data_IF_022260446198
#
_entry.id   IF_022260446198
#
_cell.length_a   1.000
_cell.length_b   1.000
_cell.length_c   1.000
_cell.angle_alpha   90.00
_cell.angle_beta   90.00
_cell.angle_gamma   90.00
#
_symmetry.space_group_name_H-M   'P 1'
#
loop_
_entity.id
_entity.type
_entity.pdbx_description
1 polymer ?
#
# COMPACT_ATOMS: atom_id res chain seq x y z
N UNK A 1 -10.70 -25.49 7.90
CA UNK A 1 -11.49 -26.42 7.27
C UNK A 1 -10.45 -27.60 7.78
N UNK A 2 -11.41 -28.90 7.90
CA UNK A 2 -11.01 -30.39 8.59
C UNK A 2 -10.46 -30.66 6.98
N UNK A 3 -9.19 -31.06 6.32
CA UNK A 3 -8.47 -31.15 5.14
C UNK A 3 -9.05 -33.13 5.01
N UNK A 4 -8.76 -33.71 6.19
CA UNK A 4 -8.76 -35.43 6.34
C UNK A 4 -10.05 -36.05 5.17
N UNK A 5 -11.04 -35.36 4.64
CA UNK A 5 -11.84 -35.93 4.11
C UNK A 5 -11.54 -36.04 2.43
N UNK A 6 -10.23 -35.18 2.39
CA UNK A 6 -10.19 -35.48 0.79
C UNK A 6 -8.76 -36.29 0.46
N UNK A 7 -8.55 -36.48 1.52
CA UNK A 7 -6.59 -37.56 1.32
C UNK A 7 -6.15 -36.47 1.04
N UNK A 8 -4.91 -36.90 1.33
CA UNK A 8 -3.55 -36.52 1.12
C UNK A 8 -3.09 -36.15 -0.59
N UNK A 9 -3.67 -36.11 -1.39
CA UNK A 9 -3.32 -35.23 -2.68
C UNK A 9 -4.44 -34.20 -2.97
N UNK A 10 -5.80 -34.91 -2.16
CA UNK A 10 -7.20 -33.66 -2.36
C UNK A 10 -6.92 -32.81 -1.27
N UNK A 11 -6.20 -32.78 -0.25
CA UNK A 11 -5.64 -31.59 0.87
C UNK A 11 -4.06 -31.00 0.38
N UNK A 12 -3.51 -31.52 -0.79
CA UNK A 12 -2.64 -30.72 -1.48
C UNK A 12 -3.17 -29.81 -2.63
N UNK A 13 -3.99 -30.30 -3.09
CA UNK A 13 -4.47 -29.63 -4.63
C UNK A 13 -5.21 -28.28 -3.68
N UNK A 14 -6.32 -28.54 -2.55
CA UNK A 14 -6.89 -27.04 -2.26
C UNK A 14 -5.68 -26.47 -1.56
N UNK A 15 -4.53 -26.94 -0.91
CA UNK A 15 -3.59 -26.05 -0.37
C UNK A 15 -2.90 -25.26 -1.56
N UNK A 16 -2.87 -25.75 -2.42
CA UNK A 16 -2.02 -24.99 -3.69
C UNK A 16 -2.72 -24.19 -4.38
N UNK A 17 -4.49 -24.43 -4.49
CA UNK A 17 -5.44 -23.37 -4.89
C UNK A 17 -5.34 -22.24 -4.06
N UNK A 18 -5.40 -22.33 -2.70
CA UNK A 18 -5.44 -21.48 -1.78
C UNK A 18 -4.31 -20.76 -1.83
N UNK A 19 -2.64 -20.91 -1.87
CA UNK A 19 -1.78 -20.38 -2.29
C UNK A 19 -1.97 -19.13 -3.63
N UNK A 20 -2.45 -19.88 -4.73
CA UNK A 20 -2.85 -18.91 -6.00
C UNK A 20 -3.62 -17.97 -5.96
N UNK A 21 -5.12 -18.11 -5.07
CA UNK A 21 -5.99 -17.70 -4.63
C UNK A 21 -5.31 -16.33 -3.96
N UNK A 22 -4.60 -16.91 -2.67
CA UNK A 22 -3.99 -15.63 -1.91
C UNK A 22 -3.32 -14.43 -2.63
N UNK A 23 -1.91 -15.20 -3.64
CA UNK A 23 -1.54 -14.71 -4.54
C UNK A 23 -1.72 -13.55 -5.37
N UNK A 24 -3.52 -14.18 -5.87
CA UNK A 24 -3.91 -12.72 -6.86
C UNK A 24 -4.78 -12.09 -6.14
N UNK A 25 -5.61 -12.51 -4.89
CA UNK A 25 -5.88 -11.61 -3.84
C UNK A 25 -4.77 -10.55 -3.54
N UNK A 26 -3.58 -10.85 -3.38
CA UNK A 26 -2.37 -9.75 -3.06
C UNK A 26 -2.36 -8.26 -3.93
N UNK A 27 -1.89 -9.42 -5.19
CA UNK A 27 -2.18 -8.56 -6.51
C UNK A 27 -3.18 -7.50 -6.74
N UNK A 28 -4.48 -8.25 -6.60
CA UNK A 28 -5.68 -7.22 -6.56
C UNK A 28 -5.16 -5.81 -5.35
N UNK A 29 -4.96 -6.42 -4.34
CA UNK A 29 -5.15 -5.13 -3.53
C UNK A 29 -3.83 -4.14 -3.25
N UNK A 30 -2.85 -4.68 -4.05
CA UNK A 30 -1.98 -3.72 -4.39
C UNK A 30 -2.03 -2.66 -5.28
N UNK A 31 -3.18 -2.77 -6.22
CA UNK A 31 -3.72 -1.76 -7.01
C UNK A 31 -4.42 -1.13 -5.74
N UNK A 32 -5.55 -0.85 -5.12
CA UNK A 32 -6.14 -0.48 -4.65
C UNK A 32 -5.26 0.56 -3.45
N UNK A 33 -4.27 -0.20 -2.74
CA UNK A 33 -2.98 0.38 -2.33
C UNK A 33 -2.62 1.64 -2.44
N UNK A 34 -2.12 0.95 -4.21
CA UNK A 34 -1.08 1.78 -5.20
C UNK A 34 -2.40 3.72 -5.58
N UNK A 35 -3.46 2.89 -5.59
CA UNK A 35 -4.26 3.76 -6.48
C UNK A 35 -5.06 4.98 -5.06
N UNK A 36 -5.20 4.34 -3.50
CA UNK A 36 -5.55 5.39 -2.41
C UNK A 36 -4.02 5.64 -1.81
N UNK A 37 -2.86 5.14 -2.02
CA UNK A 37 -1.61 6.41 -1.92
C UNK A 37 -1.14 7.96 -2.26
N UNK A 38 -1.79 7.34 -3.88
CA UNK A 38 -1.68 8.77 -4.52
C UNK A 38 -2.13 10.12 -4.19
N UNK A 39 -3.74 10.22 -3.92
CA UNK A 39 -4.49 11.13 -3.17
C UNK A 39 -3.92 11.30 -2.21
N UNK A 40 -3.94 10.27 -1.11
CA UNK A 40 -3.38 10.17 -0.21
C UNK A 40 -2.40 11.63 0.24
N UNK A 41 -1.40 10.84 -0.51
CA UNK A 41 -0.10 11.72 -0.58
C UNK A 41 -0.04 13.08 -1.45
N UNK A 42 -1.18 13.67 -2.31
CA UNK A 42 -1.26 14.73 -2.73
C UNK A 42 -1.93 15.47 -1.44
N UNK A 43 -2.78 14.79 -0.91
CA UNK A 43 -3.30 15.76 0.39
C UNK A 43 -2.20 16.05 1.33
N UNK A 44 -1.52 15.09 1.87
CA UNK A 44 -0.11 15.35 2.50
C UNK A 44 0.34 16.40 2.01
N UNK A 45 0.75 16.90 0.91
CA UNK A 45 1.51 17.48 0.07
C UNK A 45 1.00 18.68 0.19
N UNK A 46 -0.19 18.69 0.04
CA UNK A 46 -1.19 19.91 -0.39
C UNK A 46 -1.72 20.99 1.41
N UNK A 47 -2.18 19.87 2.33
CA UNK A 47 -2.84 20.34 3.55
C UNK A 47 -1.74 21.25 4.13
N UNK A 48 -0.28 20.63 4.25
CA UNK A 48 0.46 21.78 4.83
C UNK A 48 0.85 21.23 6.32
N UNK A 49 0.31 20.22 6.71
CA UNK A 49 0.28 20.08 8.35
C UNK A 49 1.09 18.70 8.36
N UNK A 50 1.46 18.48 7.22
CA UNK A 50 2.57 17.09 7.09
C UNK A 50 3.70 17.90 6.51
N UNK A 51 5.22 17.24 6.56
CA UNK A 51 5.84 17.97 5.46
C UNK A 51 6.06 16.94 4.32
N UNK A 52 6.22 18.11 3.15
CA UNK A 52 6.24 17.97 2.23
C UNK A 52 7.02 16.91 0.95
N UNK A 53 8.22 16.40 2.44
CA UNK A 53 9.01 14.86 1.68
C UNK A 53 7.75 13.98 2.04
N UNK A 54 7.06 13.72 3.27
CA UNK A 54 6.43 12.80 3.38
C UNK A 54 5.38 12.66 2.02
N UNK A 55 4.49 13.69 1.61
CA UNK A 55 3.70 13.36 0.95
C UNK A 55 4.47 13.02 -0.56
N UNK A 56 5.35 13.52 -0.80
CA UNK A 56 6.16 12.96 -2.31
C UNK A 56 6.60 11.65 -2.07
N UNK A 57 7.13 11.07 -1.08
CA UNK A 57 7.10 9.76 -0.68
C UNK A 57 6.07 8.53 -0.41
N UNK A 58 5.25 9.48 -0.26
CA UNK A 58 3.69 8.25 -0.35
C UNK A 58 3.33 8.68 -1.48
N UNK A 59 3.51 9.33 -2.84
CA UNK A 59 2.87 9.51 -3.92
C UNK A 59 3.80 8.22 -4.81
N UNK A 60 5.00 8.58 -4.83
CA UNK A 60 6.31 7.77 -5.53
C UNK A 60 6.03 6.24 -4.82
N UNK A 61 5.63 5.93 -3.41
CA UNK A 61 5.31 5.15 -2.86
C UNK A 61 4.03 4.13 -3.64
N UNK A 62 3.19 5.06 -3.97
CA UNK A 62 1.78 4.53 -4.62
C UNK A 62 1.70 5.01 -5.97
N UNK A 63 2.20 5.49 -6.63
CA UNK A 63 3.05 5.03 -8.18
C UNK A 63 4.31 4.10 -8.31
N UNK A 64 4.88 3.36 -7.79
CA UNK A 64 5.87 2.05 -7.68
C UNK A 64 4.55 0.92 -7.57
N UNK A 65 3.59 0.97 -6.54
CA UNK A 65 2.47 0.06 -6.69
C UNK A 65 1.78 0.00 -8.04
N UNK A 66 1.27 1.15 -8.63
CA UNK A 66 1.07 0.89 -9.63
C UNK A 66 2.30 0.39 -10.95
N UNK A 67 3.32 0.81 -11.18
CA UNK A 67 4.16 0.51 -11.76
C UNK A 67 4.49 -1.55 -11.66
N UNK A 68 4.57 -1.77 -10.32
CA UNK A 68 4.83 -3.63 -9.75
C UNK A 68 3.50 -4.08 -10.53
N UNK A 69 2.07 -3.19 -10.49
CA UNK A 69 0.99 -4.00 -11.24
C UNK A 69 1.18 -4.46 -12.54
N UNK A 70 1.22 -3.01 -13.16
CA UNK A 70 1.50 -3.04 -14.68
C UNK A 70 2.69 -3.67 -15.25
N UNK A 71 3.65 -4.25 -14.55
CA UNK A 71 4.85 -5.05 -14.44
C UNK A 71 4.30 -6.46 -14.61
N UNK A 72 3.95 -6.99 -13.53
CA UNK A 72 3.55 -8.29 -12.79
C UNK A 72 2.47 -8.45 -14.14
N UNK A 73 0.68 -7.97 -14.53
CA UNK A 73 0.29 -8.49 -15.70
C UNK A 73 1.21 -8.15 -17.33
N UNK A 74 1.55 -7.15 -17.26
CA UNK A 74 2.65 -6.83 -18.97
C UNK A 74 3.99 -8.26 -18.86
N UNK A 75 4.99 -8.25 -18.19
CA UNK A 75 5.89 -8.50 -17.84
C UNK A 75 6.05 -9.66 -16.82
N UNK A 76 5.48 -10.85 -16.57
CA UNK A 76 5.47 -11.53 -14.98
C UNK A 76 6.51 -11.72 -14.64
N UNK A 77 7.71 -12.02 -15.79
CA UNK A 77 9.59 -12.07 -15.18
C UNK A 77 9.92 -11.53 -14.65
N UNK A 78 9.63 -10.26 -15.01
CA UNK A 78 10.11 -8.48 -14.34
C UNK A 78 9.36 -8.47 -12.88
N UNK A 79 8.29 -8.65 -13.07
CA UNK A 79 7.49 -8.11 -12.14
C UNK A 79 7.80 -8.92 -10.74
N UNK A 80 8.73 -10.15 -10.66
CA UNK A 80 9.01 -10.79 -9.40
C UNK A 80 10.02 -10.33 -9.16
N UNK A 81 11.16 -9.75 -9.82
CA UNK A 81 11.81 -8.97 -9.42
C UNK A 81 11.72 -7.79 -8.92
N UNK A 82 11.33 -6.67 -9.17
CA UNK A 82 10.42 -5.09 -8.96
C UNK A 82 9.65 -5.59 -7.42
N UNK A 83 8.94 -6.53 -7.39
CA UNK A 83 7.61 -6.82 -6.01
C UNK A 83 8.46 -6.51 -5.06
N UNK A 84 9.67 -6.95 -4.73
CA UNK A 84 10.51 -7.05 -3.57
C UNK A 84 10.56 -5.47 -3.42
N UNK A 85 11.43 -4.60 -4.51
CA UNK A 85 12.06 -3.16 -4.24
C UNK A 85 10.72 -2.71 -3.67
N UNK A 86 9.77 -2.61 -4.89
CA UNK A 86 8.21 -1.61 -4.60
C UNK A 86 7.86 -1.88 -3.39
N UNK A 87 7.56 -2.83 -2.69
CA UNK A 87 6.86 -3.04 -1.26
C UNK A 87 8.08 -2.88 -0.51
N UNK A 88 9.38 -2.90 -0.35
CA UNK A 88 10.05 -2.02 0.49
C UNK A 88 9.86 -0.53 0.41
N UNK A 89 9.96 -0.31 -0.55
CA UNK A 89 9.85 1.53 -0.51
C UNK A 89 8.05 2.39 0.15
N UNK A 90 7.15 1.41 -0.63
CA UNK A 90 6.12 1.45 0.24
C UNK A 90 5.89 1.49 1.15
N UNK A 91 6.63 0.44 1.75
CA UNK A 91 6.81 -0.15 3.38
C UNK A 91 7.51 0.94 4.20
N UNK A 92 8.24 1.71 3.61
CA UNK A 92 8.88 2.58 4.02
C UNK A 92 7.92 4.32 4.35
N UNK A 93 7.29 4.40 3.16
CA UNK A 93 6.73 5.44 3.00
C UNK A 93 5.16 5.27 4.56
N UNK A 94 4.71 4.32 4.04
CA UNK A 94 4.05 3.88 5.36
C UNK A 94 4.21 4.45 6.71
N UNK A 95 5.41 3.27 6.98
CA UNK A 95 6.06 3.47 8.15
C UNK A 95 6.34 4.61 8.69
N UNK A 96 6.45 5.82 7.55
CA UNK A 96 7.40 7.17 8.21
C UNK A 96 5.91 8.12 8.38
N UNK A 97 5.07 7.72 7.94
CA UNK A 97 3.89 8.22 7.87
C UNK A 97 2.77 7.75 9.05
N UNK A 98 2.75 6.70 9.21
CA UNK A 98 2.75 6.43 10.82
C UNK A 98 2.98 6.81 11.95
N UNK A 99 4.29 6.98 11.70
CA UNK A 99 5.58 7.30 12.53
C UNK A 99 5.45 8.75 12.74
N UNK A 100 5.25 9.85 11.80
CA UNK A 100 4.57 10.53 12.02
C UNK A 100 3.76 10.94 12.83
N UNK A 101 2.07 10.45 12.73
CA UNK A 101 1.23 10.42 12.89
C UNK A 101 0.88 9.89 14.39
N UNK A 102 2.08 9.13 14.74
CA UNK A 102 1.70 8.64 16.42
C UNK A 102 2.66 9.80 17.23
N UNK A 103 4.07 10.41 16.69
CA UNK A 103 4.93 11.32 17.34
C UNK A 103 4.14 12.72 17.53
N UNK A 104 3.85 13.24 16.06
CA UNK A 104 3.18 14.44 16.01
C UNK A 104 2.12 15.11 15.93
N UNK A 105 1.46 13.85 15.80
CA UNK A 105 -0.31 13.88 15.30
C UNK A 105 -0.21 15.05 14.07
N UNK A 106 -1.74 15.35 13.95
CA UNK A 106 -2.69 16.24 13.00
C UNK A 106 -2.49 17.40 13.80
N UNK A 107 -1.49 18.68 13.62
CA UNK A 107 -1.98 19.94 14.16
C UNK A 107 -3.50 20.90 13.52
N UNK A 108 -3.98 20.27 14.85
CA UNK A 108 -5.32 20.89 14.29
C UNK A 108 -5.34 22.73 14.62
N UNK A 109 -5.43 23.50 13.52
CA UNK A 109 -5.23 24.93 13.65
C UNK A 109 -6.63 24.87 14.53
N UNK A 110 -7.08 25.48 15.88
CA UNK A 110 -7.97 26.17 16.75
C UNK A 110 -8.61 26.93 16.13
N UNK A 111 -10.09 26.90 15.62
CA UNK A 111 -11.03 27.59 14.81
C UNK A 111 -11.01 28.80 16.28
N UNK A 112 -10.26 29.69 16.02
CA UNK A 112 -10.28 30.78 16.99
C UNK A 112 -10.54 32.10 16.39
N UNK A 113 -9.94 32.67 15.81
CA UNK A 113 -9.00 34.16 14.98
C UNK A 113 -10.04 34.31 14.26
N UNK A 114 -11.21 33.86 13.81
CA UNK A 114 -12.22 34.39 12.72
C UNK A 114 -13.34 35.00 12.69
N UNK A 115 -12.94 35.77 14.25
CA UNK A 115 -14.28 36.74 14.49
C UNK A 115 -13.45 37.82 15.46
N UNK A 116 -13.30 39.17 15.13
CA UNK A 116 -13.45 40.26 14.79
C UNK A 116 -13.01 40.76 13.84
N UNK A 117 -13.55 41.85 13.18
CA UNK A 117 -13.60 42.96 12.06
C UNK A 117 -14.46 44.54 13.36
#
# INVERSE_FOLDING_TARGET
VNLGGFGAAGSNALALLLVDAQHYGLLIASIFFGLWLVPLGYLAYKSGWFPRALGVTLIVGGACYLVDMLAAFLLPDIGKAIHGYVNIASAIAEIWMVGYLLVIGVKMSTPGERLVP
#
